data_IF_426412089180
#
_entry.id   IF_426412089180
#
_cell.length_a   1.000
_cell.length_b   1.000
_cell.length_c   1.000
_cell.angle_alpha   90.00
_cell.angle_beta   90.00
_cell.angle_gamma   90.00
#
_symmetry.space_group_name_H-M   'P 1'
#
loop_
_entity.id
_entity.type
_entity.pdbx_description
1 polymer ?
#
# COMPACT_ATOMS: atom_id res chain seq x y z
N UNK A 1 8.83 3.55 -3.78
CA UNK A 1 7.66 2.14 -3.54
C UNK A 1 8.25 1.31 -2.44
N UNK A 2 9.17 0.30 -3.29
CA UNK A 2 10.00 -0.69 -2.36
C UNK A 2 10.21 -0.15 -0.55
N UNK A 3 10.76 0.97 -0.43
CA UNK A 3 10.81 0.87 1.03
C UNK A 3 9.61 0.97 1.69
N UNK A 4 8.92 1.18 1.37
CA UNK A 4 7.55 1.43 2.01
C UNK A 4 6.55 0.08 2.15
N UNK A 5 6.66 -0.73 1.12
CA UNK A 5 6.37 -1.73 0.73
C UNK A 5 7.17 -2.76 2.07
N UNK A 6 8.38 -2.84 2.19
CA UNK A 6 9.44 -3.59 2.62
C UNK A 6 9.22 -3.10 4.82
N UNK A 7 8.78 -1.70 4.89
CA UNK A 7 8.47 -1.50 6.14
C UNK A 7 6.84 -2.09 6.09
N UNK A 8 6.32 -1.94 5.74
CA UNK A 8 4.73 -2.34 5.79
C UNK A 8 4.67 -4.08 5.97
N UNK A 9 5.80 -4.40 5.21
CA UNK A 9 5.89 -6.10 5.43
C UNK A 9 6.15 -6.73 6.80
N UNK A 10 6.82 -5.49 7.28
CA UNK A 10 7.38 -6.31 8.64
C UNK A 10 6.19 -5.30 9.91
N UNK A 11 5.52 -4.86 9.61
CA UNK A 11 4.87 -3.83 10.41
C UNK A 11 3.72 -5.12 10.43
N UNK A 12 3.15 -5.10 11.67
CA UNK A 12 2.32 -6.30 12.34
C UNK A 12 1.31 -5.60 13.48
N UNK A 13 1.54 -4.21 13.21
CA UNK A 13 0.22 -3.31 14.62
C UNK A 13 -0.29 -2.28 13.72
N UNK A 14 -0.13 -2.08 12.61
CA UNK A 14 -0.52 -0.63 11.89
C UNK A 14 -2.25 -1.35 10.77
N UNK A 15 -3.10 -1.05 10.87
CA UNK A 15 -4.61 -1.43 10.93
C UNK A 15 -5.19 -0.60 9.80
N UNK A 16 -4.42 0.72 9.59
CA UNK A 16 -5.50 1.59 8.47
C UNK A 16 -3.68 2.47 7.86
N UNK A 17 -4.34 2.54 6.38
CA UNK A 17 -3.15 3.10 5.38
C UNK A 17 -3.40 3.90 4.96
N UNK A 18 -3.21 5.17 5.29
CA UNK A 18 -3.65 6.55 4.25
C UNK A 18 -2.62 6.51 3.25
N UNK A 19 -2.70 6.37 2.08
CA UNK A 19 -2.11 6.80 0.87
C UNK A 19 -2.50 7.33 -0.24
N UNK A 20 -3.64 8.46 0.41
CA UNK A 20 -4.32 9.11 -0.85
C UNK A 20 -3.68 10.02 -1.08
N UNK A 21 -3.68 10.94 -2.58
CA UNK A 21 -2.79 11.65 -3.31
C UNK A 21 -1.77 11.43 -3.23
N UNK A 22 -0.85 10.46 -3.65
CA UNK A 22 0.34 10.24 -3.52
C UNK A 22 0.88 10.10 -4.83
N UNK A 23 0.64 10.33 -5.79
CA UNK A 23 0.93 10.04 -7.21
C UNK A 23 1.12 8.64 -7.88
N UNK A 24 0.28 7.06 -6.52
CA UNK A 24 1.09 6.16 -7.28
C UNK A 24 0.33 5.90 -8.24
N UNK A 25 1.33 5.32 -9.24
CA UNK A 25 0.91 4.69 -10.83
C UNK A 25 0.33 2.67 -10.42
N UNK A 26 0.15 2.23 -11.83
CA UNK A 26 0.07 0.95 -11.64
C UNK A 26 1.47 0.30 -11.14
N UNK A 27 2.80 0.48 -11.46
CA UNK A 27 4.18 0.06 -10.42
C UNK A 27 3.65 -0.12 -9.37
N UNK A 28 3.89 0.87 -8.18
CA UNK A 28 3.13 1.37 -7.21
C UNK A 28 2.38 0.50 -6.54
N UNK A 29 1.05 0.57 -7.01
CA UNK A 29 0.33 -0.60 -6.63
C UNK A 29 0.44 -2.12 -6.94
N UNK A 30 1.19 -2.12 -7.62
CA UNK A 30 1.91 -4.08 -7.96
C UNK A 30 2.35 -4.21 -6.75
N UNK A 31 3.56 -3.21 -6.58
CA UNK A 31 4.45 -3.69 -5.21
C UNK A 31 3.50 -3.45 -3.54
N UNK A 32 2.58 -2.64 -3.91
CA UNK A 32 1.38 -2.86 -2.70
C UNK A 32 0.86 -4.09 -2.74
N UNK A 33 0.10 -4.48 -3.81
CA UNK A 33 -0.55 -5.97 -3.33
C UNK A 33 0.32 -6.97 -3.28
N UNK A 34 1.76 -7.33 -3.69
CA UNK A 34 2.69 -7.97 -2.29
C UNK A 34 2.50 -8.05 -1.81
N UNK A 35 2.74 -6.90 -1.18
CA UNK A 35 2.68 -6.70 0.66
C UNK A 35 1.27 -7.10 1.31
N UNK A 36 0.01 -6.76 0.67
CA UNK A 36 -1.05 -6.54 0.99
C UNK A 36 -1.47 -8.31 1.23
N UNK A 37 -1.02 -9.32 0.74
CA UNK A 37 -1.06 -10.43 0.78
C UNK A 37 -0.12 -10.74 2.03
N UNK A 38 0.84 -10.32 2.28
CA UNK A 38 1.62 -11.04 3.17
C UNK A 38 1.31 -10.16 4.94
N UNK A 39 0.68 -8.58 4.60
CA UNK A 39 0.67 -8.27 5.84
C UNK A 39 -0.63 -8.58 6.13
N UNK A 40 -1.43 -9.10 7.76
CA UNK A 40 -2.36 -9.40 8.04
C UNK A 40 -2.88 -8.54 8.69
N UNK A 41 -2.45 -7.18 9.21
CA UNK A 41 -3.11 -6.76 10.20
C UNK A 41 -3.71 -4.89 9.44
N UNK A 42 -3.42 -4.72 7.99
CA UNK A 42 -3.57 -3.73 7.38
C UNK A 42 -5.12 -4.25 6.94
N UNK A 43 -6.10 -3.40 7.57
CA UNK A 43 -7.67 -3.76 7.60
C UNK A 43 -8.30 -2.43 6.56
N UNK A 44 -7.82 -1.32 6.55
CA UNK A 44 -7.99 -0.46 6.09
C UNK A 44 -7.10 0.71 4.91
N UNK A 45 -7.80 0.40 3.57
CA UNK A 45 -6.22 1.48 2.67
C UNK A 45 -7.15 2.44 1.87
N UNK A 46 -6.32 3.44 2.29
CA UNK A 46 -7.23 4.38 1.27
C UNK A 46 -6.19 4.82 -0.21
N UNK A 47 -6.04 4.30 -1.29
CA UNK A 47 -5.60 4.88 -2.56
C UNK A 47 -6.43 6.10 -3.32
N UNK A 48 -7.25 6.70 -2.59
CA UNK A 48 -8.31 7.60 -3.44
C UNK A 48 -7.63 8.78 -4.25
N UNK A 49 -7.29 9.56 -5.31
CA UNK A 49 -6.87 10.27 -5.85
C UNK A 49 -5.14 10.21 -6.07
N UNK A 50 -5.04 8.74 -7.01
CA UNK A 50 -3.74 8.17 -6.88
C UNK A 50 -3.92 8.26 -8.74
N UNK A 51 -2.91 7.90 -9.63
CA UNK A 51 -2.98 7.38 -11.03
C UNK A 51 -2.58 5.93 -11.07
N UNK A 52 -3.94 5.41 -10.48
CA UNK A 52 -3.86 4.18 -10.78
C UNK A 52 -5.24 4.03 -11.72
N UNK A 53 -4.32 3.41 -13.22
CA UNK A 53 -5.10 3.46 -14.45
C UNK A 53 -6.00 1.93 -13.86
N UNK A 54 -7.61 1.66 -14.04
CA UNK A 54 -8.23 0.68 -14.17
C UNK A 54 -7.39 -0.16 -15.17
#
# INVERSE_FOLDING_TARGET
>A
MLSLSKALSLNNTLTELNLSENNIGSEGVSHLTTVLQTNKTITTLDLSYNKIQA
#
